data_IF_226023153656
#
_entry.id   IF_226023153656
#
_cell.length_a   1.000
_cell.length_b   1.000
_cell.length_c   1.000
_cell.angle_alpha   90.00
_cell.angle_beta   90.00
_cell.angle_gamma   90.00
#
_symmetry.space_group_name_H-M   'P 1'
#
loop_
_entity.id
_entity.type
_entity.pdbx_description
1 polymer ?
#
# COMPACT_ATOMS: atom_id res chain seq x y z
N UNK A 1 4.71 11.23 -14.44
CA UNK A 1 3.87 10.65 -13.30
C UNK A 1 4.68 9.37 -13.68
N UNK A 2 5.00 8.83 -12.57
CA UNK A 2 5.82 7.12 -12.57
C UNK A 2 4.25 6.34 -11.64
N UNK A 3 3.51 5.80 -12.10
CA UNK A 3 3.04 4.85 -10.87
C UNK A 3 3.59 3.57 -10.74
N UNK A 4 4.20 4.66 -9.53
CA UNK A 4 4.84 3.51 -8.56
C UNK A 4 4.02 2.61 -7.63
N UNK A 5 4.75 0.99 -7.41
CA UNK A 5 3.65 0.83 -6.63
C UNK A 5 4.20 1.09 -5.00
N UNK A 6 2.61 0.93 -4.73
CA UNK A 6 2.08 1.35 -3.59
C UNK A 6 2.00 0.36 -2.43
N UNK A 7 2.60 0.22 -1.34
CA UNK A 7 2.98 -1.08 -0.33
C UNK A 7 1.89 0.14 1.30
N UNK A 8 0.85 -1.00 1.00
CA UNK A 8 0.17 -1.13 2.15
C UNK A 8 0.30 -2.13 3.53
N UNK A 9 0.75 -1.20 4.63
CA UNK A 9 0.90 -1.95 6.03
C UNK A 9 -0.11 -2.47 7.07
N UNK A 10 -0.78 -3.07 7.45
CA UNK A 10 -1.55 -3.72 8.19
C UNK A 10 -1.19 -3.24 10.16
N UNK A 11 -1.72 -2.83 10.72
CA UNK A 11 -1.43 -2.99 12.14
C UNK A 11 -0.45 -4.61 12.83
N UNK A 12 -1.05 -5.21 12.33
CA UNK A 12 -0.25 -6.93 13.07
C UNK A 12 1.50 -6.57 12.88
N UNK A 13 1.90 -5.63 11.61
CA UNK A 13 2.93 -6.05 11.56
C UNK A 13 4.18 -4.52 11.85
N UNK A 14 3.21 -3.83 12.12
CA UNK A 14 3.89 -2.66 12.27
C UNK A 14 3.41 -1.71 13.52
N UNK A 15 3.72 -2.25 15.03
CA UNK A 15 3.19 -1.54 16.20
C UNK A 15 2.83 -0.07 16.48
N UNK A 16 3.02 0.71 15.49
CA UNK A 16 2.71 1.89 15.17
C UNK A 16 1.54 2.27 14.90
N UNK A 17 0.54 1.21 14.16
CA UNK A 17 -0.50 1.50 13.24
C UNK A 17 -1.17 1.05 14.13
N UNK A 18 -2.53 2.01 14.62
CA UNK A 18 -3.80 1.51 15.63
C UNK A 18 -4.57 0.56 14.77
N UNK A 19 -5.40 -0.75 15.29
CA UNK A 19 -6.50 -1.21 15.00
C UNK A 19 -7.81 -0.39 14.01
N UNK A 20 -7.68 -0.90 12.50
CA UNK A 20 -8.15 -0.22 11.98
C UNK A 20 -7.80 1.53 11.11
N UNK A 21 -6.89 1.23 11.19
CA UNK A 21 -5.77 1.94 10.13
C UNK A 21 -5.10 1.22 9.42
N UNK A 22 -4.56 1.89 8.31
CA UNK A 22 -3.45 1.32 7.25
C UNK A 22 -2.32 2.00 7.25
N UNK A 23 -1.14 1.98 6.96
CA UNK A 23 -0.35 2.38 6.91
C UNK A 23 0.17 2.29 5.46
N UNK A 24 0.52 3.19 4.47
CA UNK A 24 0.61 3.40 3.03
C UNK A 24 1.94 4.29 3.05
N UNK A 25 2.60 3.36 1.64
CA UNK A 25 4.14 4.01 1.66
C UNK A 25 4.55 3.88 0.30
N UNK A 26 5.02 4.56 -0.71
CA UNK A 26 4.93 4.72 -2.38
C UNK A 26 6.36 4.08 -2.18
N UNK A 27 6.77 3.27 -3.43
CA UNK A 27 8.47 3.27 -3.66
C UNK A 27 9.45 4.64 -4.17
N UNK A 28 8.66 5.30 -4.48
CA UNK A 28 9.58 6.71 -4.76
C UNK A 28 9.60 7.63 -3.70
N UNK A 29 10.56 7.00 -2.90
CA UNK A 29 10.53 7.90 -1.24
C UNK A 29 10.91 9.57 -1.51
N UNK A 30 11.53 9.61 -3.00
CA UNK A 30 11.92 11.23 -3.07
C UNK A 30 11.01 12.10 -3.24
N UNK A 31 9.68 11.41 -3.79
CA UNK A 31 8.70 12.61 -4.79
C UNK A 31 6.78 11.17 -4.06
N UNK A 32 6.98 10.75 -2.89
CA UNK A 32 5.93 10.45 -2.53
C UNK A 32 5.25 11.22 -1.51
N UNK A 33 3.96 11.89 -1.29
CA UNK A 33 3.77 12.11 -0.11
C UNK A 33 2.82 10.83 0.45
N UNK A 34 3.28 10.46 1.31
CA UNK A 34 2.93 8.71 2.09
C UNK A 34 2.48 8.92 3.27
N UNK A 35 2.23 7.72 4.27
CA UNK A 35 2.01 7.75 5.86
C UNK A 35 3.40 8.29 6.40
N UNK A 36 4.23 8.06 5.86
CA UNK A 36 5.44 9.08 6.36
C UNK A 36 5.35 10.37 6.69
N UNK A 37 4.97 10.85 5.83
CA UNK A 37 4.13 12.32 6.46
C UNK A 37 3.26 13.04 6.82
N UNK A 38 1.74 12.17 6.84
CA UNK A 38 1.08 12.47 7.16
C UNK A 38 0.76 11.48 8.33
N UNK A 39 1.24 10.28 8.92
CA UNK A 39 0.89 9.41 9.63
C UNK A 39 -0.42 8.28 9.01
N UNK A 40 -1.02 7.16 9.79
CA UNK A 40 -1.42 5.86 9.51
C UNK A 40 -3.13 6.37 9.12
N UNK A 41 -3.93 5.70 8.33
CA UNK A 41 -4.76 6.20 7.34
C UNK A 41 -5.84 5.54 8.02
N UNK A 42 -7.29 5.71 8.25
CA UNK A 42 -8.36 5.20 8.77
C UNK A 42 -8.56 3.86 7.57
N UNK A 43 -8.93 2.98 7.93
CA UNK A 43 -9.76 2.03 6.76
C UNK A 43 -10.65 2.42 6.32
N UNK A 44 -11.17 3.44 6.47
CA UNK A 44 -13.13 4.01 5.95
C UNK A 44 -12.76 5.35 5.16
N UNK A 45 -11.72 5.80 5.07
CA UNK A 45 -11.13 6.26 4.11
C UNK A 45 -10.70 5.48 2.77
N UNK A 46 -10.53 4.86 2.33
CA UNK A 46 -9.89 3.61 1.62
C UNK A 46 -11.15 3.55 0.69
N UNK A 47 -11.35 3.87 -0.78
CA UNK A 47 -11.99 3.74 -1.54
C UNK A 47 -12.07 2.57 -2.49
N UNK A 48 -10.41 2.06 -2.47
CA UNK A 48 -10.59 0.76 -3.28
C UNK A 48 -9.22 0.37 -3.07
N UNK A 49 -8.26 -0.90 -3.50
CA UNK A 49 -7.00 -1.36 -3.63
C UNK A 49 -6.65 -1.11 -5.16
N UNK A 50 -5.47 -1.05 -5.89
CA UNK A 50 -5.35 -1.09 -7.15
C UNK A 50 -4.68 -2.52 -7.49
N UNK A 51 -4.90 -3.45 -8.40
CA UNK A 51 -4.44 -4.74 -8.16
C UNK A 51 -4.11 -5.17 -9.21
N UNK A 52 -4.07 -4.02 -10.57
CA UNK A 52 -3.56 -4.63 -11.75
C UNK A 52 -2.87 -2.81 -12.63
N UNK A 53 -2.02 -3.33 -13.29
CA UNK A 53 -1.16 -2.24 -14.13
C UNK A 53 -2.18 -2.80 -15.03
N UNK A 54 -2.98 -2.01 -16.25
CA UNK A 54 -3.37 -1.72 -17.71
C UNK A 54 -2.68 -1.39 -18.30
N UNK A 55 -1.79 -0.02 -17.97
CA UNK A 55 -0.95 0.55 -18.77
C UNK A 55 0.27 0.70 -18.33
N UNK A 56 1.59 1.20 -18.70
CA UNK A 56 2.08 0.76 -20.32
C UNK A 56 2.07 -0.56 -20.40
N UNK A 57 1.84 -1.08 -21.98
CA UNK A 57 1.35 -2.57 -21.91
C UNK A 57 2.39 -3.34 -21.71
N UNK A 58 3.91 -2.72 -22.03
CA UNK A 58 5.26 -3.71 -21.28
C UNK A 58 5.41 -3.82 -19.98
N UNK A 59 4.27 -3.35 -18.98
CA UNK A 59 4.24 -3.68 -17.48
C UNK A 59 2.82 -4.06 -17.32
N UNK A 60 2.44 -4.43 -18.04
CA UNK A 60 0.90 -4.69 -17.80
C UNK A 60 1.01 -6.37 -16.95
N UNK A 61 0.34 -6.07 -15.50
CA UNK A 61 0.52 -7.38 -14.64
C UNK A 61 0.02 -7.19 -13.51
N UNK A 62 -0.15 -8.14 -12.70
CA UNK A 62 -0.54 -8.00 -11.44
C UNK A 62 0.16 -6.91 -10.35
N UNK A 63 -0.20 -5.74 -9.78
CA UNK A 63 0.67 -4.91 -9.25
C UNK A 63 1.08 -5.96 -7.50
N UNK A 64 1.96 -6.00 -7.37
CA UNK A 64 2.99 -7.03 -6.37
C UNK A 64 2.04 -6.43 -4.87
N UNK A 65 1.59 -7.69 -4.32
CA UNK A 65 0.67 -7.27 -2.93
C UNK A 65 2.16 -6.87 -2.16
N UNK A 66 1.37 -5.69 -1.31
CA UNK A 66 2.13 -5.67 0.12
C UNK A 66 3.23 -7.00 0.37
N UNK A 67 4.31 -7.21 0.56
CA UNK A 67 5.01 -8.12 1.31
C UNK A 67 4.18 -8.50 2.49
N UNK A 68 3.34 -7.99 2.86
CA UNK A 68 2.51 -8.06 4.45
C UNK A 68 1.16 -9.13 4.11
N UNK A 69 0.85 -8.98 2.69
CA UNK A 69 -0.47 -9.56 2.56
C UNK A 69 -0.37 -11.42 3.08
N UNK A 70 0.60 -11.64 2.86
CA UNK A 70 1.19 -13.59 2.91
C UNK A 70 0.97 -13.38 3.84
N UNK A 71 0.82 -13.11 5.43
CA UNK A 71 0.77 -12.78 6.97
C UNK A 71 -0.53 -13.30 7.40
N UNK A 72 -1.25 -12.31 6.53
CA UNK A 72 -3.00 -12.61 6.70
C UNK A 72 -3.97 -13.36 6.22
N UNK A 73 -3.21 -14.05 5.44
CA UNK A 73 -3.69 -15.26 4.61
C UNK A 73 -4.08 -16.91 5.16
N UNK A 74 -2.98 -16.73 6.79
CA UNK A 74 -2.66 -17.81 7.36
C UNK A 74 -4.29 -18.26 8.25
N UNK A 75 -4.90 -17.01 8.49
CA UNK A 75 -5.71 -17.07 9.37
C UNK A 75 -7.18 -17.22 8.84
#
# INVERSE_FOLDING_TARGET
WQFGNLYIFFPLLNPQVPKGHVWLEGDNLKNSTDSRSYGSVPYALIRGRICFRIWPFHSFGLLQESPNGRLLKDD
#
